data_IF_864035385563
#
_entry.id   IF_864035385563
#
_cell.length_a   1.000
_cell.length_b   1.000
_cell.length_c   1.000
_cell.angle_alpha   90.00
_cell.angle_beta   90.00
_cell.angle_gamma   90.00
#
_symmetry.space_group_name_H-M   'P 1'
#
loop_
_entity.id
_entity.type
_entity.pdbx_description
1 polymer ?
#
# COMPACT_ATOMS: atom_id res chain seq x y z
N UNK A 1 0.51 -21.87 -2.65
CA UNK A 1 0.88 -20.35 -2.61
C UNK A 1 1.38 -21.15 -0.61
N UNK A 2 1.34 -22.14 -0.57
CA UNK A 2 1.95 -22.24 0.96
C UNK A 2 1.30 -21.58 2.18
N UNK A 3 1.49 -21.78 3.58
CA UNK A 3 0.53 -20.73 4.63
C UNK A 3 1.70 -20.09 5.81
N UNK A 4 2.32 -19.37 4.93
CA UNK A 4 3.25 -18.25 6.06
C UNK A 4 2.42 -16.91 6.30
N UNK A 5 3.25 -15.87 7.23
CA UNK A 5 2.56 -15.11 7.28
C UNK A 5 2.51 -13.95 6.65
N UNK A 6 3.26 -13.90 5.63
CA UNK A 6 3.04 -13.11 3.80
C UNK A 6 2.23 -13.58 3.08
N UNK A 7 2.09 -15.22 3.07
CA UNK A 7 0.66 -15.38 2.01
C UNK A 7 -0.97 -14.79 3.01
N UNK A 8 -0.62 -15.28 4.32
CA UNK A 8 -1.73 -14.76 5.03
C UNK A 8 -2.03 -13.58 5.35
N UNK A 9 -0.67 -13.02 5.52
CA UNK A 9 -1.47 -11.10 5.42
C UNK A 9 -1.84 -10.84 4.11
N UNK A 10 -1.44 -11.07 2.91
CA UNK A 10 -2.07 -10.63 1.47
C UNK A 10 -3.69 -11.39 1.63
N UNK A 11 -3.38 -12.35 1.53
CA UNK A 11 -4.92 -13.12 0.93
C UNK A 11 -6.20 -12.49 2.38
N UNK A 12 -5.60 -12.31 3.52
CA UNK A 12 -6.85 -11.61 4.76
C UNK A 12 -7.49 -10.30 4.20
N UNK A 13 -6.19 -9.70 3.69
CA UNK A 13 -6.07 -8.28 3.13
C UNK A 13 -7.12 -8.04 1.62
N UNK A 14 -6.99 -9.13 1.10
CA UNK A 14 -7.71 -9.09 -0.02
C UNK A 14 -9.20 -10.04 -0.04
N UNK A 15 -9.40 -10.49 1.07
CA UNK A 15 -10.73 -11.20 1.47
C UNK A 15 -11.36 -10.67 2.13
N UNK A 16 -10.98 -9.34 3.26
CA UNK A 16 -11.40 -8.52 3.77
C UNK A 16 -12.20 -7.20 2.53
N UNK A 17 -11.40 -6.95 1.49
CA UNK A 17 -11.91 -6.17 0.61
C UNK A 17 -13.05 -7.00 -0.44
N UNK A 18 -12.60 -8.26 -0.32
CA UNK A 18 -13.65 -9.08 -1.42
C UNK A 18 -14.81 -8.97 -0.85
N UNK A 19 -14.94 -9.06 0.65
CA UNK A 19 -16.13 -9.10 1.15
C UNK A 19 -16.90 -7.46 1.19
N UNK A 20 -16.01 -6.81 1.79
CA UNK A 20 -17.10 -5.28 1.46
C UNK A 20 -17.36 -5.15 -0.08
N UNK A 21 -16.54 -5.70 -1.14
CA UNK A 21 -16.98 -5.25 -1.92
C UNK A 21 -18.31 -5.59 -2.64
N UNK A 22 -18.78 -7.52 -2.10
CA UNK A 22 -19.74 -7.82 -2.28
C UNK A 22 -21.00 -7.92 -1.49
N UNK A 23 -20.75 -6.50 -0.60
CA UNK A 23 -21.86 -6.22 -0.08
C UNK A 23 -21.93 -5.86 1.78
N UNK A 24 -20.67 -6.79 2.42
CA UNK A 24 -20.67 -7.25 4.06
C UNK A 24 -20.90 -6.19 4.43
N UNK A 25 -21.76 -5.70 5.35
CA UNK A 25 -22.05 -4.54 6.39
C UNK A 25 -21.22 -4.45 7.60
N UNK A 26 -20.37 -5.40 7.48
CA UNK A 26 -19.46 -4.85 9.12
C UNK A 26 -18.33 -3.31 9.18
N UNK A 27 -18.29 -3.08 9.73
CA UNK A 27 -18.03 -1.96 9.86
C UNK A 27 -16.50 -1.30 9.29
N UNK A 28 -16.05 -1.00 8.49
CA UNK A 28 -14.60 -0.76 8.12
C UNK A 28 -13.67 0.73 8.75
N UNK A 29 -13.10 0.93 8.92
CA UNK A 29 -11.86 2.08 9.20
C UNK A 29 -11.52 2.33 7.84
N UNK A 30 -11.72 3.65 7.45
CA UNK A 30 -11.57 4.33 6.44
C UNK A 30 -9.75 4.91 6.65
N UNK A 31 -8.99 5.09 5.30
CA UNK A 31 -8.08 5.66 5.14
C UNK A 31 -8.00 6.48 3.79
N UNK A 32 -7.68 7.40 3.77
CA UNK A 32 -7.76 8.30 2.76
C UNK A 32 -8.68 8.46 1.84
N UNK A 33 -10.06 8.35 2.80
CA UNK A 33 -11.45 8.62 1.99
C UNK A 33 -11.90 7.23 1.05
N UNK A 34 -11.01 5.77 1.64
CA UNK A 34 -11.31 4.48 1.40
C UNK A 34 -11.40 3.66 2.05
N UNK A 35 -12.57 2.72 2.97
CA UNK A 35 -12.12 1.47 3.05
C UNK A 35 -11.52 0.38 2.94
N UNK A 36 -11.22 0.40 1.72
CA UNK A 36 -9.87 -0.57 0.77
C UNK A 36 -8.90 0.21 1.09
N UNK A 37 -9.01 0.77 1.48
CA UNK A 37 -7.32 1.56 1.75
C UNK A 37 -6.96 1.25 3.24
N UNK A 38 -8.04 1.52 4.26
CA UNK A 38 -7.85 0.88 5.84
C UNK A 38 -7.93 -0.04 5.53
N UNK A 39 -8.28 -1.10 5.46
CA UNK A 39 -8.26 -2.86 5.37
C UNK A 39 -6.49 -3.25 5.04
N UNK A 40 -5.84 -2.50 4.14
CA UNK A 40 -4.94 -2.78 3.00
C UNK A 40 -3.54 -1.90 4.36
N UNK A 41 -3.70 -1.41 4.60
CA UNK A 41 -2.64 -0.46 5.89
C UNK A 41 -2.94 -1.59 7.00
N UNK A 42 -4.22 -1.95 7.51
CA UNK A 42 -4.21 -2.21 8.75
C UNK A 42 -4.51 -3.84 9.15
N UNK A 43 -4.75 -4.84 7.83
CA UNK A 43 -5.12 -5.56 8.27
C UNK A 43 -3.58 -7.13 8.39
N UNK A 44 -2.67 -6.32 7.39
CA UNK A 44 -1.49 -6.97 7.07
C UNK A 44 -0.63 -7.23 8.44
N UNK A 45 -0.40 -5.17 9.09
CA UNK A 45 0.03 -5.62 9.65
C UNK A 45 -0.60 -5.91 11.30
N UNK A 46 -1.80 -6.22 11.48
CA UNK A 46 -2.17 -7.23 12.84
C UNK A 46 -1.92 -8.61 12.51
N UNK A 47 -1.84 -8.81 11.43
CA UNK A 47 -1.40 -10.55 10.89
C UNK A 47 -0.04 -10.86 11.30
N UNK A 48 0.83 -9.59 10.84
CA UNK A 48 2.13 -9.65 11.22
C UNK A 48 2.41 -9.58 12.58
N UNK A 49 1.94 -8.77 13.89
CA UNK A 49 1.59 -8.30 14.74
C UNK A 49 1.58 -9.83 15.79
N UNK A 50 0.66 -10.37 15.43
CA UNK A 50 0.30 -11.62 15.26
C UNK A 50 1.45 -12.81 15.78
N UNK A 51 2.09 -13.12 14.13
CA UNK A 51 2.70 -13.94 14.37
C UNK A 51 3.97 -13.69 14.77
N UNK A 52 4.47 -12.15 15.26
CA UNK A 52 5.41 -11.97 15.89
C UNK A 52 5.18 -11.86 17.34
N UNK A 53 4.05 -12.26 18.28
CA UNK A 53 3.48 -11.97 19.04
C UNK A 53 4.20 -10.39 19.53
N UNK A 54 4.10 -9.68 18.88
CA UNK A 54 3.97 -7.75 19.56
C UNK A 54 3.05 -8.00 20.77
N UNK A 55 3.38 -6.70 21.14
CA UNK A 55 2.78 -5.83 22.55
C UNK A 55 1.47 -5.10 21.43
N UNK A 56 0.76 -4.93 22.26
CA UNK A 56 -0.46 -4.14 21.96
C UNK A 56 0.25 -2.67 21.73
N UNK A 57 1.14 -2.21 22.30
CA UNK A 57 1.94 -1.01 22.46
C UNK A 57 2.93 -1.34 20.96
N UNK A 58 3.50 -2.15 20.43
CA UNK A 58 4.14 -2.38 19.21
C UNK A 58 2.87 -2.31 17.81
N UNK A 59 1.98 -3.03 18.08
CA UNK A 59 1.11 -2.86 17.13
C UNK A 59 0.32 -1.79 17.19
N UNK A 60 0.02 -0.72 17.87
CA UNK A 60 -0.22 0.11 18.08
C UNK A 60 0.38 1.64 17.15
N UNK A 61 1.63 0.83 17.46
CA UNK A 61 2.38 2.41 17.02
C UNK A 61 2.91 1.71 15.51
N UNK A 62 2.59 0.08 15.21
CA UNK A 62 2.94 -0.38 13.61
C UNK A 62 1.99 0.55 13.05
N UNK A 63 0.42 0.49 13.46
CA UNK A 63 -0.58 0.87 13.17
C UNK A 63 -0.46 2.23 12.75
N UNK A 64 -0.44 2.93 13.24
CA UNK A 64 0.00 4.65 13.65
C UNK A 64 0.79 5.02 12.67
N UNK A 65 2.10 4.13 11.87
CA UNK A 65 2.47 4.44 11.24
C UNK A 65 2.28 4.04 9.42
N UNK A 66 2.11 2.83 9.90
CA UNK A 66 1.08 2.34 8.60
C UNK A 66 0.38 3.41 7.80
N UNK A 67 -0.36 3.71 8.69
CA UNK A 67 -1.98 5.28 8.40
C UNK A 67 -1.39 6.14 8.13
N UNK A 68 -0.72 7.29 8.99
CA UNK A 68 0.08 8.00 8.84
C UNK A 68 1.17 8.10 7.03
N UNK A 69 1.62 6.83 7.14
CA UNK A 69 2.76 6.78 5.52
C UNK A 69 1.93 6.93 4.50
N UNK A 70 0.32 6.05 4.66
CA UNK A 70 -0.60 6.64 3.53
C UNK A 70 -1.30 7.55 3.22
N UNK A 71 -1.38 7.82 4.36
CA UNK A 71 -1.79 9.43 4.63
C UNK A 71 -1.20 10.04 3.45
N UNK A 72 0.42 10.10 4.32
CA UNK A 72 1.45 11.31 3.33
C UNK A 72 1.65 10.84 1.89
N UNK A 73 1.77 9.51 1.86
CA UNK A 73 2.19 9.25 0.39
C UNK A 73 0.41 9.68 -0.76
N UNK A 74 -0.70 9.47 -0.38
CA UNK A 74 -1.87 10.07 -0.52
C UNK A 74 -2.12 11.41 -0.78
N UNK A 75 -1.46 12.50 0.22
CA UNK A 75 -1.43 13.66 -0.42
C UNK A 75 -1.05 15.09 -1.23
N UNK A 76 0.02 13.94 -1.86
CA UNK A 76 0.22 14.77 -3.08
C UNK A 76 -0.20 14.48 -4.25
N UNK A 77 -0.72 13.16 -4.21
CA UNK A 77 -1.85 12.26 -5.47
C UNK A 77 -2.89 13.11 -5.39
N UNK A 78 -3.49 13.31 -4.19
CA UNK A 78 -4.57 14.34 -4.32
C UNK A 78 -6.27 13.12 -3.64
N UNK A 79 -7.53 13.12 -3.43
CA UNK A 79 -8.63 11.97 -3.27
C UNK A 79 -8.95 11.26 -4.46
N UNK A 80 -9.25 11.93 -5.74
CA UNK A 80 -9.31 11.35 -6.62
C UNK A 80 -8.06 11.03 -7.79
N UNK A 81 -8.04 10.02 -8.03
CA UNK A 81 -6.96 9.88 -9.19
C UNK A 81 -7.00 8.05 -9.78
N UNK A 82 -6.44 8.05 -11.05
CA UNK A 82 -6.40 7.16 -11.64
C UNK A 82 -5.14 5.62 -10.91
N UNK A 83 -4.74 6.87 -10.37
CA UNK A 83 -3.77 5.82 -9.20
C UNK A 83 -4.09 5.08 -8.43
N UNK A 84 -3.58 3.85 -8.27
CA UNK A 84 -5.21 2.86 -7.20
C UNK A 84 -4.22 3.04 -6.02
N UNK A 85 -5.16 3.46 -4.71
CA UNK A 85 -4.82 4.08 -3.43
C UNK A 85 -4.35 2.58 -2.86
N UNK A 86 -4.59 1.49 -3.23
CA UNK A 86 -4.23 0.44 -2.88
C UNK A 86 -2.60 0.10 -2.69
N UNK A 87 -1.82 0.80 -3.54
CA UNK A 87 -0.71 0.84 -3.67
C UNK A 87 -0.08 1.39 -3.02
N UNK A 88 -0.74 2.64 -2.60
CA UNK A 88 -0.04 3.62 -1.07
C UNK A 88 -0.30 2.58 -0.14
N UNK A 89 -0.99 2.86 -0.03
CA UNK A 89 -1.68 1.62 1.55
C UNK A 89 -0.73 -0.20 1.63
N UNK A 90 -0.20 -0.76 0.47
CA UNK A 90 0.38 -1.60 0.40
C UNK A 90 1.83 -1.20 0.88
N UNK A 91 2.04 -0.25 0.30
CA UNK A 91 3.56 0.38 0.96
C UNK A 91 4.04 0.72 1.77
N UNK A 92 2.66 1.54 2.68
CA UNK A 92 2.47 1.81 3.93
C UNK A 92 2.35 0.67 4.95
N UNK A 93 1.38 -0.45 4.77
CA UNK A 93 1.72 -1.65 5.38
C UNK A 93 3.04 -2.45 5.34
N UNK A 94 3.94 -2.08 4.17
CA UNK A 94 4.72 -2.43 4.16
C UNK A 94 6.00 -1.66 5.14
N UNK A 95 5.67 -0.85 5.78
CA UNK A 95 6.41 0.10 6.45
C UNK A 95 6.14 -0.24 7.94
N UNK A 96 4.61 -0.42 8.11
CA UNK A 96 4.22 -1.13 9.17
C UNK A 96 5.01 -2.48 10.06
N UNK A 97 5.08 -3.06 9.08
CA UNK A 97 5.80 -4.62 9.15
C UNK A 97 7.04 -4.25 9.37
N UNK A 98 7.96 -3.56 8.28
CA UNK A 98 9.33 -3.28 8.71
C UNK A 98 9.35 -2.91 10.46
N UNK A 99 8.97 -2.02 10.49
CA UNK A 99 8.92 -1.44 11.84
C UNK A 99 8.73 -2.62 13.14
N UNK A 100 7.31 -3.56 12.86
CA UNK A 100 7.33 -4.77 13.62
C UNK A 100 8.29 -6.00 13.73
N UNK A 101 9.14 -6.13 12.68
CA UNK A 101 10.37 -6.92 12.18
C UNK A 101 11.82 -6.11 13.33
N UNK A 102 11.14 -4.84 13.59
CA UNK A 102 12.89 -4.59 14.20
C UNK A 102 13.13 -3.30 13.10
N UNK A 103 12.93 -3.38 12.04
CA UNK A 103 13.50 -2.26 11.05
C UNK A 103 13.62 -1.08 11.95
N UNK A 104 14.80 -0.33 10.99
CA UNK A 104 14.73 1.29 11.70
C UNK A 104 14.39 2.30 10.67
N UNK A 105 14.31 3.68 10.67
CA UNK A 105 14.38 4.59 9.91
C UNK A 105 14.51 4.56 8.47
N UNK A 106 15.52 3.97 8.08
CA UNK A 106 16.12 3.39 6.51
C UNK A 106 15.61 2.28 5.57
N UNK A 107 15.31 1.61 6.99
CA UNK A 107 14.55 0.09 6.77
C UNK A 107 12.65 0.41 6.32
N UNK A 108 12.47 1.34 6.94
CA UNK A 108 10.92 1.83 6.73
C UNK A 108 11.34 2.43 5.47
N UNK A 109 11.34 3.57 5.27
CA UNK A 109 11.54 4.61 4.49
C UNK A 109 12.35 3.65 2.80
N UNK A 110 12.93 2.78 2.91
CA UNK A 110 13.38 1.77 1.65
C UNK A 110 12.63 0.97 1.13
N UNK A 111 11.72 0.35 2.37
CA UNK A 111 10.79 -0.37 1.98
C UNK A 111 9.69 0.20 1.08
N UNK A 112 9.06 1.17 1.52
CA UNK A 112 8.07 2.17 0.98
C UNK A 112 8.74 2.51 -0.86
N UNK A 113 9.42 3.12 -0.70
CA UNK A 113 10.67 3.18 -1.85
C UNK A 113 10.16 2.36 -2.85
N UNK A 114 10.80 0.85 -2.46
CA UNK A 114 10.76 -0.41 -3.38
C UNK A 114 9.72 -0.74 -3.55
N UNK A 115 8.54 -1.13 -2.54
CA UNK A 115 7.08 -1.01 -2.68
C UNK A 115 6.81 0.48 -4.33
N UNK A 116 6.60 1.07 -4.17
CA UNK A 116 6.18 2.21 -4.77
C UNK A 116 6.58 2.02 -6.71
N UNK A 117 8.45 1.75 -6.31
CA UNK A 117 8.87 1.57 -7.76
C UNK A 117 8.21 0.23 -8.17
N UNK A 118 8.15 -0.29 -7.66
CA UNK A 118 7.50 -1.93 -8.23
C UNK A 118 6.26 -1.73 -8.77
N UNK A 119 4.98 -1.17 -7.99
CA UNK A 119 3.67 -1.48 -8.65
C UNK A 119 3.24 -0.29 -8.36
N UNK A 120 3.71 1.27 -8.78
CA UNK A 120 2.76 2.50 -9.07
C UNK A 120 2.11 2.40 -10.72
N UNK A 121 2.33 1.57 -11.32
CA UNK A 121 1.47 1.17 -12.58
C UNK A 121 -0.14 0.89 -12.58
N UNK A 122 -0.78 0.39 -10.97
CA UNK A 122 -1.84 -0.35 -10.86
C UNK A 122 -2.23 0.84 -11.11
N UNK A 123 -4.01 0.74 -11.98
CA UNK A 123 -5.21 1.66 -12.00
C UNK A 123 -5.86 1.46 -11.35
N UNK A 124 -6.89 2.94 -10.88
CA UNK A 124 -7.69 2.55 -9.91
C UNK A 124 -9.02 2.75 -10.92
N UNK A 125 -10.40 2.05 -11.66
CA UNK A 125 -11.11 1.51 -12.38
C UNK A 125 -12.31 1.49 -11.42
N UNK A 126 -12.35 2.39 -10.20
CA UNK A 126 -13.24 2.49 -8.96
C UNK A 126 -13.10 1.13 -8.29
N UNK A 127 -14.38 1.25 -7.56
CA UNK A 127 -14.44 0.19 -5.84
C UNK A 127 -15.19 -1.06 -6.82
N UNK A 128 -14.76 -2.38 -6.55
CA UNK A 128 -14.92 -3.41 -7.40
C UNK A 128 -14.49 -4.87 -6.73
N UNK A 129 -14.87 -6.04 -7.15
CA UNK A 129 -14.50 -6.81 -7.04
C UNK A 129 -12.76 -7.51 -7.14
N UNK A 130 -12.28 -6.74 -7.98
CA UNK A 130 -11.12 -6.66 -8.72
C UNK A 130 -9.80 -6.07 -7.76
N UNK A 131 -10.98 -5.27 -6.56
CA UNK A 131 -10.03 -4.78 -6.07
C UNK A 131 -9.27 -5.51 -4.72
N UNK A 132 -9.86 -6.19 -4.76
CA UNK A 132 -8.76 -7.24 -3.95
C UNK A 132 -7.35 -8.22 -4.21
N UNK A 133 -7.55 -8.55 -5.88
CA UNK A 133 -6.42 -8.88 -6.23
C UNK A 133 -5.34 -7.80 -6.00
N UNK A 134 -5.69 -6.20 -6.89
CA UNK A 134 -4.64 -4.97 -6.46
C UNK A 134 -4.27 -5.22 -4.84
N UNK A 135 -5.30 -5.27 -4.00
CA UNK A 135 -4.84 -5.48 -2.48
C UNK A 135 -3.90 -6.72 -2.20
N UNK A 136 -3.64 -7.81 -2.51
CA UNK A 136 -2.58 -8.93 -2.84
C UNK A 136 -1.37 -8.67 -3.50
N UNK A 137 -1.58 -8.07 -4.18
CA UNK A 137 -0.06 -7.34 -5.36
C UNK A 137 0.78 -5.80 -4.51
N UNK A 138 -0.69 -5.40 -4.05
CA UNK A 138 0.05 -4.39 -3.55
C UNK A 138 0.67 -4.16 -1.93
N UNK A 139 -0.14 -5.05 -1.11
CA UNK A 139 0.79 -5.83 -0.05
C UNK A 139 1.82 -6.62 -0.15
N UNK A 140 1.93 -7.77 -1.16
CA UNK A 140 3.48 -8.46 -1.53
C UNK A 140 4.16 -7.43 -1.87
N UNK A 141 3.96 -6.06 -2.69
CA UNK A 141 5.42 -5.34 -3.48
C UNK A 141 5.43 -4.58 -1.66
N UNK A 142 4.63 -4.02 -0.89
CA UNK A 142 5.28 -3.93 0.50
C UNK A 142 6.15 -4.63 1.34
N UNK A 143 6.21 -6.24 1.30
CA UNK A 143 6.68 -7.03 1.99
C UNK A 143 8.26 -7.24 0.97
N UNK A 144 7.76 -7.61 -0.06
CA UNK A 144 8.90 -7.65 -0.98
C UNK A 144 9.99 -6.42 -0.87
N UNK A 145 9.68 -5.15 -0.60
CA UNK A 145 10.10 -4.07 -0.53
C UNK A 145 11.01 -4.31 0.59
N UNK A 146 10.37 -4.48 1.81
CA UNK A 146 11.34 -4.66 3.32
C UNK A 146 12.08 -5.64 2.74
N UNK A 147 12.46 -7.01 2.13
CA UNK A 147 12.88 -8.24 2.25
C UNK A 147 13.56 -7.83 0.88
N UNK A 148 13.79 -7.27 0.30
CA UNK A 148 14.48 -6.67 -0.70
C UNK A 148 15.72 -5.82 0.46
N UNK A 149 15.04 -4.86 1.25
CA UNK A 149 16.33 -3.63 1.57
C UNK A 149 17.02 -4.40 2.75
N UNK A 150 16.34 -5.98 3.31
CA UNK A 150 17.23 -6.54 4.73
C UNK A 150 18.18 -7.24 3.88
N UNK A 151 17.99 -7.75 2.37
CA UNK A 151 19.19 -8.28 1.80
C UNK A 151 20.27 -7.35 0.79
N UNK A 152 20.10 -6.01 1.38
CA UNK A 152 20.91 -4.86 0.83
C UNK A 152 20.81 -4.68 -0.33
N UNK A 153 19.31 -5.02 -1.26
CA UNK A 153 19.05 -4.42 -2.09
C UNK A 153 17.96 -3.29 -2.20
N UNK A 154 18.12 -2.62 -2.74
CA UNK A 154 16.92 -1.24 -2.79
C UNK A 154 17.16 -0.85 -4.07
N UNK A 155 16.16 0.21 -4.67
CA UNK A 155 16.16 0.99 -5.88
C UNK A 155 16.65 2.76 -5.40
N UNK A 156 17.23 3.20 -5.99
CA UNK A 156 18.10 4.40 -6.02
C UNK A 156 17.77 5.62 -7.02
N UNK A 157 18.02 6.88 -6.35
CA UNK A 157 17.78 7.99 -6.98
C UNK A 157 18.49 7.58 -8.62
N UNK A 158 17.62 7.95 -9.75
CA UNK A 158 17.69 7.50 -10.86
C UNK A 158 17.29 6.31 -11.60
N UNK A 159 16.76 5.28 -10.58
CA UNK A 159 15.93 4.23 -11.46
C UNK A 159 14.49 4.71 -11.43
N UNK A 160 14.17 4.92 -13.00
CA UNK A 160 13.11 5.19 -13.38
C UNK A 160 12.77 6.67 -12.75
N UNK A 161 11.45 6.61 -11.99
CA UNK A 161 10.51 7.22 -10.97
C UNK A 161 11.34 7.69 -9.98
N UNK A 162 12.08 7.00 -9.07
CA UNK A 162 12.43 6.76 -7.64
C UNK A 162 14.14 8.16 -8.00
N UNK A 163 13.49 8.87 -6.68
CA UNK A 163 14.48 10.11 -6.69
C UNK A 163 15.61 10.12 -5.41
N UNK A 164 16.43 11.03 -5.26
CA UNK A 164 17.19 10.52 -4.02
C UNK A 164 16.32 10.96 -2.92
N UNK A 165 16.18 10.22 -2.01
CA UNK A 165 15.35 10.49 -0.77
C UNK A 165 13.69 10.08 -0.67
N UNK A 166 12.96 9.60 -0.03
CA UNK A 166 11.83 9.51 -0.01
C UNK A 166 11.26 10.37 -0.28
N UNK A 167 11.20 11.65 -0.02
CA UNK A 167 10.21 12.60 -0.32
C UNK A 167 9.99 13.35 -1.57
N UNK A 168 11.55 13.54 -1.99
CA UNK A 168 11.05 13.13 -3.64
C UNK A 168 11.06 11.96 -4.40
N UNK A 169 11.12 11.38 -3.82
CA UNK A 169 10.07 10.23 -4.96
C UNK A 169 8.48 9.99 -4.51
N UNK A 170 8.29 10.86 -3.05
CA UNK A 170 6.89 10.63 -3.20
C UNK A 170 6.44 11.76 -3.88
N UNK A 171 6.65 13.13 -4.01
CA UNK A 171 6.91 14.06 -5.07
C UNK A 171 6.48 13.67 -6.82
N UNK A 172 7.39 12.86 -7.26
CA UNK A 172 7.35 11.66 -8.40
C UNK A 172 6.14 11.24 -8.30
N UNK A 173 5.91 10.27 -7.83
CA UNK A 173 4.69 9.47 -7.52
C UNK A 173 3.22 10.45 -7.73
N UNK A 174 3.52 11.43 -6.87
CA UNK A 174 2.02 12.33 -6.66
C UNK A 174 2.17 12.87 -7.97
N UNK A 175 3.01 13.38 -8.72
CA UNK A 175 2.79 14.34 -10.22
C UNK A 175 2.47 13.14 -11.31
N UNK A 176 3.17 11.89 -11.05
CA UNK A 176 2.22 10.77 -12.00
C UNK A 176 0.69 10.39 -11.82
N UNK A 177 0.58 10.45 -10.33
CA UNK A 177 -0.61 9.92 -10.06
C UNK A 177 -1.93 11.49 -10.10
N UNK A 178 -1.30 12.67 -10.24
CA UNK A 178 -2.27 13.71 -9.96
C UNK A 178 -2.25 14.31 -11.72
N UNK A 179 -1.12 14.67 -12.29
CA UNK A 179 -0.97 15.17 -13.48
C UNK A 179 -1.10 14.10 -14.79
N UNK A 180 -0.03 13.42 -14.59
CA UNK A 180 0.24 12.67 -15.20
C UNK A 180 -0.97 11.41 -15.79
N UNK A 181 -1.72 10.85 -14.99
CA UNK A 181 -2.89 10.02 -14.97
C UNK A 181 -4.42 10.36 -15.47
N UNK A 182 -4.19 11.85 -15.33
CA UNK A 182 -5.55 12.50 -15.87
C UNK A 182 -6.16 11.85 -16.71
N UNK A 183 -5.11 11.99 -18.46
CA UNK A 183 -5.64 11.45 -19.26
C UNK A 183 -6.87 10.04 -19.17
N UNK A 184 -5.17 9.24 -18.57
CA UNK A 184 -5.80 7.69 -17.96
C UNK A 184 -7.29 7.96 -17.00
N UNK A 185 -7.86 8.84 -16.46
CA UNK A 185 -8.55 8.91 -15.43
C UNK A 185 -9.62 8.89 -16.61
N UNK A 186 -9.99 9.92 -17.12
CA UNK A 186 -11.00 10.07 -18.38
C UNK A 186 -11.35 9.07 -19.26
N UNK A 187 -10.31 8.53 -19.74
CA UNK A 187 -10.54 7.64 -20.69
C UNK A 187 -11.39 6.24 -19.87
N UNK A 188 -10.65 5.91 -18.55
CA UNK A 188 -11.56 5.12 -17.38
C UNK A 188 -12.76 5.12 -17.16
N UNK A 189 -13.18 6.07 -17.08
CA UNK A 189 -14.57 6.76 -17.14
C UNK A 189 -15.31 6.61 -18.46
N UNK A 190 -14.98 6.92 -19.40
CA UNK A 190 -14.98 6.34 -20.91
C UNK A 190 -16.11 5.11 -20.81
N UNK A 191 -15.02 4.23 -20.93
CA UNK A 191 -14.57 2.91 -21.03
C UNK A 191 -16.20 2.50 -19.76
N UNK A 192 -16.22 3.02 -19.04
CA UNK A 192 -17.39 2.65 -18.18
C UNK A 192 -18.45 3.08 -18.03
N UNK A 193 -18.87 3.84 -19.04
CA UNK A 193 -20.12 4.44 -20.04
C UNK A 193 -20.63 3.89 -21.18
N UNK A 194 -19.27 2.68 -21.41
CA UNK A 194 -19.67 2.08 -22.68
C UNK A 194 -20.32 0.66 -22.31
#
# INVERSE_FOLDING_TARGET
YGNDVRTRAKARAAAGSDARMNGCELPVIINSGSGNQGITVSVPVITYAKELKATDEQLYRALALSNLTAIHQRTPIGRLSAYCGAVNAGAAAGAGIAYLSGGDYEAVIHTVVNALAIVSGIICDGAKASCAGKIAFAVEAGILGYNMYMQGQQFYGGDGIVKKGIEDTLKSVGRLGKDGMKGTNEEIIKIMLE
#
